data_IF_029599496250
#
_entry.id   IF_029599496250
#
_cell.length_a   1.000
_cell.length_b   1.000
_cell.length_c   1.000
_cell.angle_alpha   90.00
_cell.angle_beta   90.00
_cell.angle_gamma   90.00
#
_symmetry.space_group_name_H-M   'P 1'
#
loop_
_entity.id
_entity.type
_entity.pdbx_description
1 polymer ?
#
# COMPACT_ATOMS: atom_id res chain seq x y z
N UNK A 1 -12.03 29.54 4.82
CA UNK A 1 -11.52 27.73 4.57
C UNK A 1 -11.48 27.19 6.19
N UNK A 2 -12.37 26.57 6.21
CA UNK A 2 -11.97 25.75 6.94
C UNK A 2 -10.34 25.18 7.26
N UNK A 3 -9.63 25.13 7.95
CA UNK A 3 -8.16 24.90 9.05
C UNK A 3 -8.96 23.25 9.62
N UNK A 4 -8.72 22.14 8.56
CA UNK A 4 -8.29 20.44 9.37
C UNK A 4 -7.21 20.75 10.09
N UNK A 5 -7.47 20.15 11.47
CA UNK A 5 -6.26 19.76 11.88
C UNK A 5 -5.71 18.57 11.68
N UNK A 6 -4.47 18.44 11.28
CA UNK A 6 -3.88 16.67 11.22
C UNK A 6 -3.62 16.40 12.96
N UNK A 7 -4.02 14.76 12.62
CA UNK A 7 -3.65 13.87 13.89
C UNK A 7 -2.02 13.04 13.19
N UNK A 8 -2.45 12.30 14.20
CA UNK A 8 -1.36 11.15 13.72
C UNK A 8 -1.45 10.16 12.73
N UNK A 9 -2.79 9.61 12.30
CA UNK A 9 -3.14 9.24 10.53
C UNK A 9 -2.61 10.00 9.41
N UNK A 10 -3.06 11.00 9.50
CA UNK A 10 -2.42 12.80 8.71
C UNK A 10 -0.64 12.48 8.45
N UNK A 11 -0.31 12.02 9.58
CA UNK A 11 1.11 12.33 9.94
C UNK A 11 1.93 11.11 9.20
N UNK A 12 1.24 10.16 9.53
CA UNK A 12 1.78 8.61 9.05
C UNK A 12 1.53 8.61 7.70
N UNK A 13 0.46 9.17 6.82
CA UNK A 13 0.47 9.29 5.54
C UNK A 13 1.18 9.93 4.49
N UNK A 14 1.32 11.55 5.19
CA UNK A 14 2.75 11.88 4.97
C UNK A 14 3.95 11.35 4.40
N UNK A 15 4.59 10.88 5.67
CA UNK A 15 5.32 10.16 5.52
C UNK A 15 5.74 9.12 4.45
N UNK A 16 4.82 8.88 3.64
CA UNK A 16 4.90 8.02 2.39
C UNK A 16 4.87 9.11 1.20
N UNK A 17 5.26 10.29 1.24
CA UNK A 17 4.84 11.23 -0.09
C UNK A 17 6.29 10.88 -0.55
N UNK A 18 6.51 10.79 -1.85
CA UNK A 18 7.57 10.69 -2.39
C UNK A 18 7.79 9.51 -3.32
N UNK A 19 9.21 9.44 -4.12
CA UNK A 19 9.01 8.10 -5.24
C UNK A 19 10.29 6.72 -4.47
N UNK A 20 9.48 6.01 -4.23
CA UNK A 20 10.05 4.83 -3.75
C UNK A 20 9.99 3.60 -4.65
N UNK A 21 11.40 2.72 -4.81
CA UNK A 21 11.73 1.48 -5.86
C UNK A 21 11.95 0.34 -4.86
N UNK A 22 11.48 -0.14 -4.97
CA UNK A 22 11.22 -1.76 -4.41
C UNK A 22 11.45 -3.32 -4.88
N UNK A 23 12.24 -3.90 -3.98
CA UNK A 23 11.86 -5.40 -4.87
C UNK A 23 11.12 -6.30 -4.21
N UNK A 24 10.10 -6.73 -4.67
CA UNK A 24 9.16 -7.43 -4.11
C UNK A 24 9.25 -9.14 -4.36
N UNK A 25 8.69 -9.71 -3.49
CA UNK A 25 8.85 -11.67 -3.09
C UNK A 25 7.12 -11.76 -3.15
N UNK A 26 6.94 -12.45 -4.44
CA UNK A 26 5.09 -12.67 -4.25
C UNK A 26 5.03 -14.24 -3.82
N UNK A 27 4.71 -14.88 -3.06
CA UNK A 27 4.59 -15.80 -2.66
C UNK A 27 4.14 -16.76 -3.44
N UNK A 28 3.95 -18.23 -3.75
CA UNK A 28 3.49 -19.11 -4.07
C UNK A 28 1.82 -19.08 -4.03
N UNK A 29 1.23 -18.75 -4.77
CA UNK A 29 -0.75 -19.16 -4.77
C UNK A 29 -0.79 -20.16 -5.90
N UNK A 30 -2.27 -20.71 -5.66
CA UNK A 30 -3.24 -21.69 -6.42
C UNK A 30 -2.77 -20.79 -8.31
N UNK A 31 -2.88 -19.28 -8.23
CA UNK A 31 -2.74 -18.69 -9.09
C UNK A 31 -1.20 -18.20 -9.99
N UNK A 32 -0.62 -18.37 -9.07
CA UNK A 32 0.51 -18.13 -9.41
C UNK A 32 1.38 -19.21 -8.20
N UNK A 33 1.82 -20.92 -9.21
CA UNK A 33 2.02 -21.63 -8.14
C UNK A 33 4.20 -21.52 -8.08
N UNK A 34 4.52 -21.08 -9.05
CA UNK A 34 5.90 -20.75 -8.64
C UNK A 34 6.34 -19.63 -7.71
N UNK A 35 5.21 -18.44 -7.12
CA UNK A 35 5.50 -17.42 -7.24
C UNK A 35 6.54 -16.44 -7.63
N UNK A 36 6.96 -15.21 -7.80
CA UNK A 36 7.48 -15.01 -8.33
C UNK A 36 8.83 -13.40 -7.64
N UNK A 37 9.74 -13.06 -8.19
CA UNK A 37 10.21 -11.80 -7.87
C UNK A 37 9.90 -10.40 -9.17
N UNK A 38 9.56 -9.27 -8.58
CA UNK A 38 9.30 -8.20 -8.82
C UNK A 38 9.85 -6.55 -8.39
N UNK A 39 9.66 -6.21 -9.56
CA UNK A 39 10.47 -4.79 -9.29
C UNK A 39 8.89 -3.44 -8.78
N UNK A 40 8.92 -2.76 -8.24
CA UNK A 40 7.83 -1.80 -7.95
C UNK A 40 8.66 -0.41 -8.30
N UNK A 41 7.70 0.80 -8.78
CA UNK A 41 7.86 1.81 -8.28
C UNK A 41 6.79 2.47 -7.69
N UNK A 42 6.79 2.84 -6.68
CA UNK A 42 5.29 3.86 -5.66
C UNK A 42 5.59 5.34 -6.02
N UNK A 43 4.75 5.95 -6.68
CA UNK A 43 4.53 7.49 -6.10
C UNK A 43 3.93 7.64 -5.64
N UNK A 44 3.93 8.36 -4.46
CA UNK A 44 2.49 8.99 -3.19
C UNK A 44 2.85 10.67 -3.52
N UNK A 45 1.99 11.18 -3.72
CA UNK A 45 2.01 12.61 -3.75
C UNK A 45 0.83 13.22 -2.80
N UNK A 46 1.20 13.95 -1.72
CA UNK A 46 -0.02 14.28 -0.98
C UNK A 46 -0.46 15.58 -2.06
N UNK A 47 -1.90 15.53 -1.14
CA UNK A 47 -3.57 16.03 -2.37
C UNK A 47 -4.35 17.00 -1.46
N UNK A 48 -5.15 17.90 -2.07
CA UNK A 48 -5.90 18.32 -1.09
C UNK A 48 -5.76 18.84 0.32
N UNK A 49 -4.73 20.01 -0.05
CA UNK A 49 -3.94 20.21 1.72
C UNK A 49 -3.32 19.72 2.48
N UNK A 50 -3.00 18.35 2.14
CA UNK A 50 -2.61 17.48 3.34
C UNK A 50 -3.70 16.58 3.36
N UNK A 51 -4.59 16.46 2.88
CA UNK A 51 -6.12 15.61 3.38
C UNK A 51 -5.65 14.00 3.22
N UNK A 52 -5.16 14.20 1.36
CA UNK A 52 -5.53 12.53 1.13
C UNK A 52 -3.79 12.53 0.31
N UNK A 53 -3.48 10.92 0.61
CA UNK A 53 -2.30 10.57 -0.20
C UNK A 53 -2.72 9.58 -1.40
N UNK A 54 -2.19 10.45 -3.38
CA UNK A 54 -2.86 9.68 -4.05
C UNK A 54 -1.71 8.46 -4.49
N UNK A 55 -1.45 7.85 -4.41
CA UNK A 55 -0.35 6.69 -4.84
C UNK A 55 -0.97 6.09 -5.94
N UNK A 56 0.00 6.03 -7.11
CA UNK A 56 0.69 5.38 -8.52
C UNK A 56 1.47 3.88 -8.06
N UNK A 57 0.88 3.13 -8.61
CA UNK A 57 2.00 1.87 -8.26
C UNK A 57 2.19 1.05 -9.60
N UNK A 58 3.22 1.17 -10.33
CA UNK A 58 3.81 0.26 -11.33
C UNK A 58 4.67 -1.15 -11.01
N UNK A 59 4.22 -1.94 -11.33
CA UNK A 59 4.87 -3.64 -10.45
C UNK A 59 5.54 -4.14 -12.41
N UNK A 60 6.78 -4.47 -12.27
CA UNK A 60 7.88 -5.11 -13.63
C UNK A 60 8.42 -6.75 -13.23
N UNK A 61 8.22 -7.50 -14.10
CA UNK A 61 8.93 -8.82 -13.60
C UNK A 61 9.88 -8.91 -14.65
N UNK A 62 11.07 -9.56 -14.89
CA UNK A 62 12.07 -9.34 -15.79
C UNK A 62 11.62 -8.23 -16.71
N UNK A 63 11.82 -7.01 -16.48
CA UNK A 63 11.72 -5.37 -17.23
C UNK A 63 10.28 -5.36 -17.58
N UNK A 64 9.63 -6.31 -17.58
CA UNK A 64 8.28 -6.00 -17.92
C UNK A 64 6.89 -5.63 -17.51
N UNK A 65 6.49 -4.69 -17.40
CA UNK A 65 4.88 -4.47 -16.74
C UNK A 65 4.23 -5.42 -16.71
N UNK A 66 3.82 -5.49 -15.83
CA UNK A 66 3.17 -6.74 -15.32
C UNK A 66 1.73 -6.09 -15.21
N UNK A 67 2.10 -4.95 -13.94
CA UNK A 67 0.60 -4.73 -12.85
C UNK A 67 0.66 -2.94 -12.86
N UNK A 68 -0.55 -2.59 -12.30
CA UNK A 68 -0.60 -0.90 -12.42
C UNK A 68 -1.54 -0.83 -11.52
N UNK A 69 -1.39 -0.05 -10.04
CA UNK A 69 -2.37 0.50 -9.20
C UNK A 69 -2.44 1.74 -9.28
N UNK A 70 -4.05 2.07 -8.43
CA UNK A 70 -3.91 3.90 -8.00
C UNK A 70 -4.94 3.46 -6.73
N UNK A 71 -4.15 4.07 -5.64
CA UNK A 71 -4.77 4.27 -4.56
C UNK A 71 -5.09 5.85 -4.14
N UNK A 72 -5.91 6.19 -3.53
CA UNK A 72 -6.34 6.97 -2.47
C UNK A 72 -6.40 6.96 -1.00
N UNK A 73 -5.47 7.42 -0.11
CA UNK A 73 -5.40 7.29 1.16
C UNK A 73 -6.13 8.52 2.32
N UNK A 74 -7.14 8.36 3.30
CA UNK A 74 -7.42 9.77 3.89
C UNK A 74 -7.59 9.17 4.84
N UNK A 75 -8.22 10.02 5.90
CA UNK A 75 -8.08 9.82 7.65
C UNK A 75 -10.04 9.93 7.79
N UNK A 76 -10.38 9.26 8.40
CA UNK A 76 -11.32 8.98 8.73
C UNK A 76 -11.69 8.83 10.57
N UNK A 77 -11.57 10.06 11.13
CA UNK A 77 -11.16 10.35 12.41
C UNK A 77 -9.92 9.56 12.82
N UNK A 78 -9.58 8.79 13.86
CA UNK A 78 -8.57 8.24 14.26
C UNK A 78 -7.48 7.28 13.29
N UNK A 79 -8.43 7.27 12.50
CA UNK A 79 -8.28 5.73 11.31
C UNK A 79 -7.82 6.21 9.69
N UNK A 80 -7.54 5.16 9.08
CA UNK A 80 -6.94 5.30 7.61
C UNK A 80 -8.24 4.88 7.09
N UNK A 81 -8.03 5.03 5.68
CA UNK A 81 -8.80 4.70 4.59
C UNK A 81 -8.06 4.48 3.91
N UNK A 82 -8.21 3.17 2.16
CA UNK A 82 -7.38 3.00 1.09
C UNK A 82 -8.97 2.97 0.20
N UNK A 83 -8.76 3.78 -0.29
CA UNK A 83 -9.17 3.67 -1.83
C UNK A 83 -8.40 2.71 -2.89
N UNK A 84 -8.20 1.23 -3.43
CA UNK A 84 -7.51 1.06 -4.60
C UNK A 84 -8.43 0.83 -5.76
N UNK A 85 -7.73 0.71 -6.81
CA UNK A 85 -7.93 0.54 -8.39
C UNK A 85 -6.93 -0.40 -8.76
N UNK A 86 -7.23 -0.95 -9.99
CA UNK A 86 -5.68 -1.44 -10.51
C UNK A 86 -6.35 -2.32 -11.76
N UNK A 87 -5.40 -2.54 -12.89
CA UNK A 87 -5.47 -3.42 -14.16
C UNK A 87 -5.93 -4.69 -14.33
N UNK A 88 -5.70 -5.41 -13.22
CA UNK A 88 -6.59 -6.70 -12.65
C UNK A 88 -7.77 -6.91 -12.57
N UNK A 89 -8.45 -6.10 -11.87
CA UNK A 89 -9.57 -6.30 -11.22
C UNK A 89 -10.09 -4.90 -12.02
N UNK A 90 -11.64 -5.27 -12.48
CA UNK A 90 -12.67 -4.24 -12.84
C UNK A 90 -13.50 -3.43 -11.32
N UNK A 91 -12.91 -3.76 -10.58
CA UNK A 91 -13.73 -3.57 -8.80
C UNK A 91 -13.08 -2.87 -8.29
N UNK A 92 -13.52 -1.48 -8.01
CA UNK A 92 -12.55 -0.85 -6.69
C UNK A 92 -12.69 -1.38 -5.21
N UNK A 93 -11.43 -1.58 -4.57
CA UNK A 93 -11.29 -2.24 -3.21
C UNK A 93 -10.99 -0.91 -2.05
N UNK A 94 -11.97 -1.45 -0.80
CA UNK A 94 -11.38 -0.71 0.10
C UNK A 94 -10.95 -1.02 1.38
N UNK A 95 -9.94 -0.32 2.14
CA UNK A 95 -8.96 -1.01 3.19
C UNK A 95 -9.33 -0.15 4.67
N UNK A 96 -9.65 -0.31 5.13
CA UNK A 96 -9.63 0.49 6.64
C UNK A 96 -8.98 -0.06 7.64
N UNK A 97 -8.10 1.30 8.23
CA UNK A 97 -7.16 0.24 9.74
C UNK A 97 -7.15 1.53 10.37
N UNK A 98 -5.61 1.69 10.92
CA UNK A 98 -5.05 2.27 12.51
C UNK A 98 -3.77 2.35 11.90
N UNK A 99 -2.98 3.50 12.33
CA UNK A 99 -1.99 3.52 12.62
C UNK A 99 -1.51 3.37 14.09
N UNK A 100 -0.66 2.67 14.17
CA UNK A 100 -0.25 1.87 15.64
C UNK A 100 1.66 1.83 15.55
N UNK A 101 2.12 3.11 16.24
CA UNK A 101 3.41 3.58 16.56
C UNK A 101 3.64 3.47 14.55
N UNK A 102 4.91 2.90 14.44
CA UNK A 102 5.38 3.42 13.18
C UNK A 102 4.65 2.64 12.20
N UNK A 103 3.85 2.08 12.02
CA UNK A 103 3.14 1.15 11.30
C UNK A 103 1.72 1.88 10.76
N UNK A 104 1.43 1.56 9.76
CA UNK A 104 0.05 1.24 9.38
C UNK A 104 -0.30 0.12 9.23
N UNK A 105 -1.79 -0.50 9.19
CA UNK A 105 -2.07 -1.88 9.45
C UNK A 105 -3.59 -1.70 8.87
N UNK A 106 -3.98 -1.87 7.47
CA UNK A 106 -5.00 -1.84 6.57
C UNK A 106 -5.77 -2.77 6.36
N UNK A 107 -6.66 -3.38 6.52
CA UNK A 107 -7.60 -4.54 5.88
C UNK A 107 -8.77 -4.53 5.26
N UNK A 108 -8.90 -5.24 4.21
CA UNK A 108 -10.37 -5.32 3.31
C UNK A 108 -11.17 -6.09 3.47
N UNK A 109 -12.27 -6.27 4.71
CA UNK A 109 -12.83 -6.96 4.22
C UNK A 109 -13.90 -7.28 2.99
N UNK A 110 -14.15 -9.14 2.60
CA UNK A 110 -14.85 -9.43 1.16
C UNK A 110 -15.15 -10.80 1.60
N UNK A 111 -16.67 -11.20 1.32
CA UNK A 111 -17.11 -12.63 1.62
C UNK A 111 -16.57 -13.71 1.09
N UNK A 112 -14.92 -13.50 0.22
CA UNK A 112 -14.60 -14.79 -0.44
C UNK A 112 -13.29 -14.82 0.66
N UNK A 113 -12.91 -13.73 1.74
CA UNK A 113 -11.45 -14.05 1.84
C UNK A 113 -11.33 -12.16 1.92
N UNK A 114 -10.31 -11.81 2.87
CA UNK A 114 -9.64 -10.65 3.33
C UNK A 114 -8.25 -10.41 2.89
N UNK A 115 -8.04 -9.07 2.85
CA UNK A 115 -6.63 -8.77 3.01
C UNK A 115 -6.43 -8.01 3.99
N UNK A 116 -5.02 -8.32 4.10
CA UNK A 116 -4.10 -7.35 5.21
C UNK A 116 -2.69 -6.42 4.45
N UNK A 117 -2.66 -5.18 4.64
CA UNK A 117 -1.59 -4.55 4.29
C UNK A 117 -0.95 -3.76 5.50
N UNK A 118 0.06 -4.06 5.43
CA UNK A 118 0.92 -3.77 6.45
C UNK A 118 1.69 -2.44 6.35
N UNK A 119 2.18 -1.38 6.58
CA UNK A 119 3.43 -0.73 5.84
C UNK A 119 4.41 -0.24 7.75
N UNK A 120 5.48 -0.42 7.47
CA UNK A 120 6.34 -0.37 8.50
C UNK A 120 7.49 0.62 8.47
N UNK A 121 6.79 2.06 8.47
CA UNK A 121 7.40 3.22 8.07
C UNK A 121 9.08 3.29 8.79
N UNK A 122 10.12 4.20 8.02
CA UNK A 122 10.98 4.01 8.18
C UNK A 122 11.04 5.73 7.46
N UNK A 123 12.66 6.53 7.95
CA UNK A 123 13.00 7.73 7.14
C UNK A 123 13.39 7.35 5.83
N UNK A 124 14.01 6.66 5.50
CA UNK A 124 14.80 6.42 3.83
C UNK A 124 14.40 5.24 3.27
N UNK A 125 13.00 4.48 3.75
CA UNK A 125 12.85 3.22 3.36
C UNK A 125 11.75 2.25 4.38
N UNK A 126 10.47 2.04 3.83
CA UNK A 126 9.61 1.34 4.70
C UNK A 126 9.92 -0.17 4.21
N UNK A 127 9.40 -1.11 5.32
CA UNK A 127 8.50 -2.40 4.51
C UNK A 127 7.01 -2.66 4.39
N UNK A 128 7.18 -3.40 3.33
CA UNK A 128 5.28 -3.29 3.17
C UNK A 128 4.96 -4.82 3.34
N UNK A 129 3.80 -5.64 3.80
CA UNK A 129 3.58 -6.92 3.88
C UNK A 129 1.98 -6.78 3.43
N UNK A 130 1.36 -7.47 2.16
CA UNK A 130 0.28 -8.28 1.92
C UNK A 130 -0.04 -9.28 2.38
N UNK A 131 -1.12 -9.87 3.37
CA UNK A 131 -1.26 -10.97 3.25
C UNK A 131 -2.59 -11.36 3.22
N UNK A 132 -2.99 -12.45 3.11
CA UNK A 132 -4.59 -12.51 2.53
C UNK A 132 -5.08 -13.80 3.62
N UNK A 133 -6.69 -13.93 3.56
CA UNK A 133 -7.01 -14.69 4.77
C UNK A 133 -8.56 -15.36 4.34
N UNK A 134 -8.35 -16.83 4.37
CA UNK A 134 -10.01 -16.80 3.97
C UNK A 134 -11.02 -16.71 4.92
N UNK A 135 -10.97 -16.54 6.25
CA UNK A 135 -11.60 -16.46 7.49
C UNK A 135 -11.35 -15.31 8.19
N UNK A 136 -10.11 -14.85 7.83
CA UNK A 136 -9.94 -13.55 8.58
C UNK A 136 -9.52 -14.27 9.95
N UNK A 137 -8.77 -14.91 10.51
CA UNK A 137 -8.08 -15.63 11.59
C UNK A 137 -6.44 -16.28 11.22
N UNK A 138 -6.87 -17.07 9.93
CA UNK A 138 -5.64 -17.23 9.79
C UNK A 138 -4.94 -16.46 8.22
N UNK A 139 -3.87 -15.96 8.44
CA UNK A 139 -3.11 -15.23 7.32
C UNK A 139 -2.14 -15.69 6.95
N UNK A 140 -2.10 -15.57 5.50
CA UNK A 140 -1.11 -16.10 4.87
C UNK A 140 -0.23 -15.29 4.25
N UNK A 141 0.53 -15.32 3.83
CA UNK A 141 1.95 -13.99 3.41
C UNK A 141 1.62 -14.10 2.10
N UNK A 142 1.31 -13.17 0.99
CA UNK A 142 0.93 -12.94 -0.79
C UNK A 142 1.86 -12.16 -1.15
N UNK A 143 2.57 -10.79 -0.63
CA UNK A 143 3.66 -9.88 -1.23
C UNK A 143 4.19 -9.25 -0.08
N UNK A 144 5.83 -9.52 0.14
CA UNK A 144 6.52 -8.80 0.92
C UNK A 144 7.32 -8.10 0.20
N UNK A 145 8.13 -6.49 0.69
CA UNK A 145 8.49 -5.66 -0.12
C UNK A 145 9.28 -5.14 0.91
N UNK A 146 10.66 -4.27 0.64
CA UNK A 146 11.54 -3.03 0.95
C UNK A 146 11.60 -2.13 0.35
N UNK A 147 10.91 -1.12 0.01
CA UNK A 147 10.65 0.13 -0.61
C UNK A 147 12.05 0.78 -0.15
N UNK A 148 12.91 1.59 -0.95
CA UNK A 148 13.69 2.90 -0.69
C UNK A 148 13.54 4.08 -1.64
N UNK A 149 13.56 5.07 -1.03
CA UNK A 149 13.07 6.68 -1.61
C UNK A 149 14.10 6.21 -2.80
N UNK A 150 13.70 6.62 -3.86
CA UNK A 150 14.59 6.94 -5.22
C UNK A 150 15.03 7.98 -4.67
N UNK A 151 16.59 8.03 -5.08
CA UNK A 151 17.24 9.13 -5.11
C UNK A 151 16.87 10.51 -6.22
N UNK A 152 17.55 11.69 -5.21
CA UNK A 152 16.81 12.38 -6.43
C UNK A 152 17.83 12.46 -7.72
N UNK A 153 17.48 13.04 -8.68
CA UNK A 153 18.32 13.04 -10.27
C UNK A 153 18.70 14.57 -9.84
N UNK A 154 20.10 14.67 -10.23
CA UNK A 154 20.86 15.75 -9.73
C UNK A 154 20.93 16.49 -11.48
#
# INVERSE_FOLDING_TARGET
MPNIPFNDAHHALHRLAGEWLGRETISPSPWDPAGAVAEAVVRNRVALDGLVVIQEYDQSRGGTLVFQGHGVSGVEGAGVTLRWWDNWSAAQRGFRGVVDGERIILVSPDPKGQARATWRLGDHAYDYALEVSPDGVEWSPYLTARYARARATA
#
